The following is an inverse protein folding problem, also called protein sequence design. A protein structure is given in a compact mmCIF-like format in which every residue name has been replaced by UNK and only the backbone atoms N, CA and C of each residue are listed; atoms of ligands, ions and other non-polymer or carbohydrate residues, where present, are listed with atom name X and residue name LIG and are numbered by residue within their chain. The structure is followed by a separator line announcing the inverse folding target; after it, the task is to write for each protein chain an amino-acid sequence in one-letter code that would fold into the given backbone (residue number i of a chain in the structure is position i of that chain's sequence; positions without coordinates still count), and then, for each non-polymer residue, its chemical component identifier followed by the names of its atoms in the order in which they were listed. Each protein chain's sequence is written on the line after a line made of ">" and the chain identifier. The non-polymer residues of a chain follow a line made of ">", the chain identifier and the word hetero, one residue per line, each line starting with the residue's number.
data_IF_745741896776
#
_entry.id   IF_745741896776
#
_cell.length_a   1.000
_cell.length_b   1.000
_cell.length_c   1.000
_cell.angle_alpha   90.00
_cell.angle_beta   90.00
_cell.angle_gamma   90.00
#
_symmetry.space_group_name_H-M   'P 1'
#
loop_
_entity.id
_entity.type
_entity.pdbx_description
1 polymer ?
#
# COMPACT_ATOMS: atom_id res chain seq x y z
N UNK A 1 96.82 71.51 9.61
CA UNK A 1 96.15 71.66 8.81
C UNK A 1 97.11 70.11 7.89
N UNK A 2 96.05 69.10 7.27
CA UNK A 2 96.22 68.14 6.50
C UNK A 2 97.74 68.12 5.90
N UNK A 3 98.73 66.77 5.89
CA UNK A 3 99.35 66.06 4.42
C UNK A 3 98.92 64.34 4.53
N UNK A 4 97.46 64.01 4.11
CA UNK A 4 97.53 62.74 3.83
C UNK A 4 98.38 62.13 2.81
N UNK A 5 99.41 61.46 2.88
CA UNK A 5 100.22 61.23 1.78
C UNK A 5 99.20 60.32 0.67
N UNK A 6 99.02 60.90 -0.32
CA UNK A 6 98.43 59.84 -1.81
C UNK A 6 99.44 59.31 -1.99
N UNK A 7 99.60 57.93 -1.83
CA UNK A 7 100.32 56.99 -2.63
C UNK A 7 99.59 56.63 -4.20
N UNK A 8 100.40 56.83 -4.71
CA UNK A 8 99.72 56.31 -6.42
C UNK A 8 99.74 55.00 -6.46
N UNK A 9 98.17 54.70 -7.24
CA UNK A 9 97.98 53.11 -7.67
C UNK A 9 99.03 53.13 -8.72
N UNK A 10 99.55 51.64 -8.62
CA UNK A 10 100.26 51.12 -9.95
C UNK A 10 99.66 50.56 -11.07
N UNK A 11 99.73 50.69 -12.06
CA UNK A 11 98.99 50.25 -13.05
C UNK A 11 98.90 48.68 -13.01
N UNK A 12 99.49 48.31 -12.41
CA UNK A 12 99.82 46.52 -12.03
C UNK A 12 98.86 45.89 -10.78
N UNK A 13 98.54 47.03 -9.93
CA UNK A 13 97.42 46.26 -9.41
C UNK A 13 96.15 46.86 -9.71
N UNK A 14 95.95 47.76 -10.59
CA UNK A 14 94.93 47.71 -11.27
C UNK A 14 94.65 46.78 -12.13
N UNK A 15 95.28 46.26 -13.06
CA UNK A 15 95.39 44.89 -13.85
C UNK A 15 94.59 43.52 -12.91
N UNK A 16 95.68 43.53 -11.56
CA UNK A 16 95.25 42.18 -11.52
C UNK A 16 93.86 42.31 -10.24
N UNK A 17 93.54 43.38 -9.75
CA UNK A 17 92.28 43.42 -9.17
C UNK A 17 90.82 43.40 -10.43
N UNK A 18 91.33 44.17 -11.75
CA UNK A 18 90.46 44.00 -12.00
C UNK A 18 90.00 42.51 -13.24
N UNK A 19 91.87 41.33 -13.36
CA UNK A 19 91.29 40.12 -13.37
C UNK A 19 90.87 39.48 -12.55
N UNK A 20 91.29 38.98 -10.79
CA UNK A 20 90.71 38.49 -10.15
C UNK A 20 88.90 39.25 -9.85
N UNK A 21 88.78 40.37 -9.94
CA UNK A 21 87.56 40.64 -9.80
C UNK A 21 86.65 39.96 -10.84
N UNK A 22 87.31 39.73 -12.68
CA UNK A 22 86.42 39.61 -13.39
C UNK A 22 86.36 38.21 -13.67
N UNK A 23 87.13 37.14 -12.95
CA UNK A 23 87.59 35.69 -12.58
C UNK A 23 86.19 35.63 -11.31
N UNK A 24 86.04 36.17 -10.46
CA UNK A 24 85.63 36.20 -9.83
C UNK A 24 84.08 36.42 -9.92
N UNK A 25 83.62 37.53 -10.54
CA UNK A 25 82.77 37.53 -11.43
C UNK A 25 82.10 36.70 -12.17
N UNK A 26 82.85 35.79 -13.41
CA UNK A 26 81.88 34.57 -14.11
C UNK A 26 82.41 33.78 -13.41
N UNK A 27 82.93 33.31 -12.23
CA UNK A 27 82.80 32.29 -11.26
C UNK A 27 81.39 32.17 -10.56
N UNK A 28 81.03 33.20 -10.12
CA UNK A 28 79.62 33.54 -9.35
C UNK A 28 78.65 33.73 -10.33
N UNK A 29 78.59 33.98 -11.83
CA UNK A 29 77.89 33.77 -12.95
C UNK A 29 77.48 32.76 -12.97
N UNK A 30 78.24 31.68 -13.14
CA UNK A 30 78.18 30.51 -13.46
C UNK A 30 77.52 29.56 -12.47
N UNK A 31 77.60 29.78 -10.98
CA UNK A 31 77.09 29.46 -10.07
C UNK A 31 75.51 29.63 -9.93
N UNK A 32 74.92 31.26 -10.19
CA UNK A 32 74.09 31.65 -10.62
C UNK A 32 73.45 31.37 -11.25
N UNK A 33 73.92 30.58 -12.60
CA UNK A 33 73.35 29.67 -13.76
C UNK A 33 72.91 28.82 -13.43
N UNK A 34 73.94 28.18 -12.55
CA UNK A 34 73.70 26.46 -12.43
C UNK A 34 72.48 26.21 -11.26
N UNK A 35 72.19 27.09 -10.82
CA UNK A 35 71.26 27.54 -9.80
C UNK A 35 70.04 27.49 -10.33
N UNK A 36 70.26 28.08 -11.35
CA UNK A 36 69.05 28.97 -11.98
C UNK A 36 68.30 27.88 -12.65
N UNK A 37 69.12 27.40 -13.76
CA UNK A 37 68.98 25.88 -14.07
C UNK A 37 68.25 25.03 -13.27
N UNK A 38 68.69 24.60 -11.88
CA UNK A 38 68.28 23.97 -11.15
C UNK A 38 66.62 24.23 -10.16
N UNK A 39 66.55 25.73 -10.29
CA UNK A 39 65.44 26.29 -9.81
C UNK A 39 64.33 25.35 -11.20
N UNK A 40 64.90 25.58 -12.11
CA UNK A 40 63.99 25.48 -13.63
C UNK A 40 63.61 24.27 -13.49
N UNK A 41 64.14 23.11 -13.52
CA UNK A 41 64.37 21.57 -13.21
C UNK A 41 63.57 21.37 -12.10
N UNK A 42 63.53 22.12 -11.29
CA UNK A 42 62.39 22.02 -10.07
C UNK A 42 61.22 22.30 -10.32
N UNK A 43 60.90 23.28 -11.29
CA UNK A 43 59.68 24.24 -11.51
C UNK A 43 59.09 22.95 -12.96
N UNK A 44 59.69 22.43 -13.86
CA UNK A 44 59.52 22.15 -14.63
C UNK A 44 58.90 20.03 -13.60
N UNK A 45 59.83 19.68 -12.64
CA UNK A 45 59.56 18.58 -12.37
C UNK A 45 57.82 19.07 -11.19
N UNK A 46 57.56 20.18 -10.51
CA UNK A 46 56.42 20.36 -10.18
C UNK A 46 55.80 20.47 -10.80
N UNK A 47 55.45 21.29 -12.05
CA UNK A 47 54.65 21.44 -13.12
C UNK A 47 54.17 19.69 -13.72
N UNK A 48 54.96 19.03 -14.30
CA UNK A 48 54.84 17.83 -14.31
C UNK A 48 53.93 16.47 -13.00
N UNK A 49 54.19 17.11 -12.05
CA UNK A 49 53.90 16.52 -11.00
C UNK A 49 52.24 16.90 -10.71
N UNK A 50 52.22 18.11 -11.05
CA UNK A 50 50.69 18.69 -10.89
C UNK A 50 49.77 17.96 -12.40
N UNK A 51 50.37 18.08 -13.25
CA UNK A 51 49.96 17.57 -14.56
C UNK A 51 49.46 16.14 -14.26
N UNK A 52 50.07 15.52 -13.88
CA UNK A 52 50.12 14.10 -13.31
C UNK A 52 48.95 13.65 -12.40
N UNK A 53 49.06 14.67 -11.76
CA UNK A 53 47.27 14.18 -10.31
C UNK A 53 46.27 14.94 -10.94
N UNK A 54 46.39 15.83 -12.08
CA UNK A 54 44.82 16.47 -12.65
C UNK A 54 45.33 14.95 -13.82
N UNK A 55 45.80 14.61 -14.33
CA UNK A 55 45.25 13.47 -15.38
C UNK A 55 44.82 12.16 -14.40
N UNK A 56 45.70 12.08 -13.01
CA UNK A 56 44.91 10.89 -12.46
C UNK A 56 43.32 11.18 -12.09
N UNK A 57 43.46 12.43 -11.94
CA UNK A 57 42.10 13.04 -11.84
C UNK A 57 40.92 12.87 -12.55
N UNK A 58 41.55 12.80 -13.70
CA UNK A 58 40.99 13.15 -14.86
C UNK A 58 39.95 11.36 -15.59
N UNK A 59 41.31 10.29 -15.30
CA UNK A 59 41.24 8.91 -15.49
C UNK A 59 40.07 8.53 -14.41
N UNK A 60 40.19 9.28 -13.46
CA UNK A 60 38.90 8.34 -12.11
C UNK A 60 37.90 9.08 -12.31
N UNK A 61 37.21 10.17 -12.70
CA UNK A 61 35.67 11.24 -12.83
C UNK A 61 35.47 10.41 -14.62
N UNK A 62 36.22 10.39 -15.61
CA UNK A 62 36.11 9.52 -16.81
C UNK A 62 35.98 8.63 -17.17
N UNK A 63 36.50 7.29 -16.06
CA UNK A 63 36.59 6.22 -16.29
C UNK A 63 35.77 5.20 -17.07
N UNK A 64 34.45 5.42 -17.05
CA UNK A 64 33.09 5.06 -18.00
C UNK A 64 33.90 5.35 -19.32
N UNK A 65 33.83 6.80 -19.89
CA UNK A 65 34.43 6.91 -21.24
C UNK A 65 35.60 6.24 -21.99
N UNK A 66 36.63 6.25 -21.20
CA UNK A 66 37.98 5.70 -21.13
C UNK A 66 37.99 4.36 -21.55
N UNK A 67 37.47 3.54 -20.47
CA UNK A 67 37.13 2.21 -20.77
C UNK A 67 36.47 2.17 -21.79
N UNK A 68 35.35 2.55 -22.27
CA UNK A 68 34.54 2.55 -23.50
C UNK A 68 35.24 3.12 -24.93
N UNK A 69 36.15 3.70 -24.84
CA UNK A 69 36.92 4.51 -25.91
C UNK A 69 35.94 5.80 -26.45
N UNK A 70 35.45 6.38 -25.83
CA UNK A 70 34.16 7.26 -26.09
C UNK A 70 34.72 8.70 -26.60
N UNK A 71 34.90 9.58 -27.32
CA UNK A 71 35.63 10.72 -27.65
C UNK A 71 34.95 11.63 -27.34
N UNK A 72 34.78 13.10 -26.92
CA UNK A 72 34.31 13.83 -26.88
C UNK A 72 34.74 15.44 -27.19
N UNK A 73 34.08 16.16 -27.53
CA UNK A 73 34.44 17.56 -28.28
C UNK A 73 34.05 18.91 -27.61
N UNK A 74 33.31 18.53 -25.98
CA UNK A 74 33.31 19.82 -25.17
C UNK A 74 32.22 19.88 -25.27
N UNK A 75 31.16 19.10 -24.97
CA UNK A 75 29.73 19.17 -24.50
C UNK A 75 29.79 19.46 -23.13
N UNK A 76 27.93 19.94 -22.89
CA UNK A 76 27.87 20.43 -21.76
C UNK A 76 27.59 19.13 -20.50
N UNK A 77 27.60 18.01 -20.70
CA UNK A 77 27.99 16.70 -20.02
C UNK A 77 29.04 16.32 -19.59
N UNK A 78 29.94 16.75 -20.80
CA UNK A 78 31.11 16.12 -20.76
C UNK A 78 32.33 17.08 -21.28
N UNK A 79 32.77 18.38 -20.93
CA UNK A 79 33.50 19.17 -21.05
C UNK A 79 34.89 19.27 -21.46
N UNK A 80 35.41 18.15 -20.74
CA UNK A 80 36.95 18.13 -21.41
C UNK A 80 36.65 17.21 -22.81
N UNK A 81 37.43 17.83 -23.88
CA UNK A 81 37.16 17.47 -25.37
C UNK A 81 38.73 16.35 -25.41
N UNK A 82 38.30 15.33 -25.90
CA UNK A 82 38.77 13.78 -25.41
C UNK A 82 38.76 13.11 -27.40
N UNK A 83 40.10 12.54 -27.68
CA UNK A 83 40.44 12.07 -28.65
C UNK A 83 40.40 10.87 -28.60
N UNK A 84 39.47 9.61 -29.08
CA UNK A 84 40.01 8.03 -28.69
C UNK A 84 40.20 7.47 -29.95
N UNK A 85 40.65 6.24 -30.06
CA UNK A 85 40.46 5.59 -31.38
C UNK A 85 40.90 4.16 -30.71
N UNK A 86 40.70 2.90 -31.59
CA UNK A 86 40.94 1.64 -31.03
C UNK A 86 41.92 1.32 -29.77
N UNK A 87 43.01 2.09 -29.92
CA UNK A 87 43.62 1.86 -28.83
C UNK A 87 43.66 3.02 -27.44
N UNK A 88 43.59 3.99 -27.32
CA UNK A 88 43.48 4.71 -26.22
C UNK A 88 42.59 5.97 -26.43
N UNK A 89 43.31 6.96 -26.01
CA UNK A 89 42.56 8.18 -25.79
C UNK A 89 43.32 9.48 -25.68
N UNK A 90 43.77 10.41 -26.11
CA UNK A 90 44.36 11.54 -26.38
C UNK A 90 43.45 13.12 -25.58
N UNK A 91 44.71 13.52 -24.64
CA UNK A 91 43.52 14.67 -24.16
C UNK A 91 44.47 15.57 -24.08
N UNK A 92 43.81 17.03 -23.33
CA UNK A 92 44.77 18.15 -23.69
C UNK A 92 45.15 18.81 -22.10
N UNK A 93 45.69 19.62 -21.79
CA UNK A 93 45.73 20.56 -20.92
C UNK A 93 44.36 21.32 -20.70
N UNK A 94 43.79 21.54 -21.87
CA UNK A 94 42.48 22.19 -21.80
C UNK A 94 41.16 21.18 -21.34
N UNK A 95 41.60 19.84 -21.99
CA UNK A 95 40.57 18.99 -21.00
C UNK A 95 40.47 19.20 -19.57
N UNK A 96 41.64 19.07 -19.15
CA UNK A 96 41.51 19.21 -17.45
C UNK A 96 41.44 20.48 -16.70
N UNK A 97 41.29 21.55 -17.72
CA UNK A 97 40.98 22.93 -17.65
C UNK A 97 39.21 22.63 -17.23
N UNK A 98 38.86 22.42 -18.40
CA UNK A 98 37.28 22.17 -18.29
C UNK A 98 36.42 21.23 -17.47
N UNK A 99 37.43 20.27 -17.19
CA UNK A 99 36.58 19.29 -16.14
C UNK A 99 37.59 19.81 -14.78
N UNK A 100 37.71 21.09 -14.99
CA UNK A 100 38.19 21.49 -13.12
C UNK A 100 39.23 21.16 -12.64
N UNK A 101 39.95 20.01 -13.19
CA UNK A 101 40.98 19.59 -12.46
C UNK A 101 42.83 20.53 -12.37
N UNK A 102 42.28 22.02 -13.48
CA UNK A 102 43.41 22.64 -13.49
C UNK A 102 43.08 24.36 -13.48
N UNK A 103 44.05 25.04 -12.71
CA UNK A 103 43.12 26.21 -12.89
C UNK A 103 43.11 27.00 -14.51
N UNK A 104 41.92 28.12 -14.34
CA UNK A 104 42.12 28.53 -15.81
C UNK A 104 42.94 29.46 -15.99
N UNK A 105 43.81 29.58 -15.65
CA UNK A 105 45.35 30.23 -15.69
C UNK A 105 46.07 29.63 -16.06
N UNK A 106 46.23 27.86 -16.26
CA UNK A 106 46.93 27.17 -16.89
C UNK A 106 47.52 27.37 -18.53
N UNK A 107 48.43 27.74 -18.66
CA UNK A 107 49.06 27.97 -20.28
C UNK A 107 49.48 26.48 -20.58
N UNK A 108 49.42 25.84 -20.26
CA UNK A 108 49.74 24.10 -20.92
C UNK A 108 51.42 24.48 -21.52
N UNK A 109 52.05 25.28 -21.06
CA UNK A 109 54.14 25.25 -21.28
C UNK A 109 54.54 25.40 -19.92
N UNK A 110 55.21 24.60 -19.87
CA UNK A 110 56.22 24.20 -18.30
C UNK A 110 57.48 25.42 -18.94
N UNK A 111 58.66 25.56 -17.13
CA UNK A 111 59.35 26.31 -17.25
C UNK A 111 60.56 26.33 -18.27
N UNK A 112 60.23 24.81 -18.90
CA UNK A 112 61.17 24.84 -20.27
C UNK A 112 60.92 25.38 -20.96
N UNK A 113 59.82 25.85 -21.30
CA UNK A 113 59.16 26.33 -22.64
C UNK A 113 58.69 24.97 -23.59
N UNK A 114 58.42 23.88 -23.07
CA UNK A 114 57.71 23.29 -23.78
C UNK A 114 56.30 22.78 -23.28
N UNK A 115 55.34 22.09 -23.91
CA UNK A 115 54.23 22.02 -23.82
C UNK A 115 54.36 20.41 -23.36
N UNK A 116 53.29 19.75 -22.71
CA UNK A 116 52.98 18.51 -22.70
C UNK A 116 52.05 17.67 -23.76
N UNK A 117 52.33 16.28 -23.85
CA UNK A 117 51.26 15.61 -25.07
C UNK A 117 50.96 14.24 -23.53
N UNK A 118 49.23 14.11 -23.97
CA UNK A 118 49.11 13.18 -22.65
C UNK A 118 48.55 12.20 -23.85
N UNK A 119 48.80 11.14 -23.43
CA UNK A 119 48.30 9.70 -23.77
C UNK A 119 47.77 8.73 -22.82
N UNK A 120 46.48 8.46 -23.22
CA UNK A 120 45.76 7.29 -22.54
C UNK A 120 46.15 6.25 -23.44
N UNK A 121 46.02 5.19 -22.53
CA UNK A 121 46.05 3.65 -22.77
C UNK A 121 44.96 2.72 -21.98
N UNK A 122 44.04 2.33 -23.01
CA UNK A 122 43.14 1.36 -21.97
C UNK A 122 43.81 -0.45 -22.66
N UNK A 123 43.96 -1.11 -21.42
CA UNK A 123 44.48 -2.40 -21.64
C UNK A 123 43.16 -3.50 -20.85
N UNK A 124 43.48 -4.77 -20.24
CA UNK A 124 42.63 -5.27 -20.14
C UNK A 124 41.21 -6.02 -20.31
N UNK A 125 40.44 -6.59 -20.45
CA UNK A 125 39.43 -7.36 -21.04
C UNK A 125 37.84 -6.92 -20.18
N UNK A 126 36.35 -7.37 -20.53
CA UNK A 126 35.60 -6.44 -20.35
C UNK A 126 34.76 -7.46 -19.13
N UNK A 127 35.00 -7.22 -17.12
CA UNK A 127 34.46 -5.91 -17.14
C UNK A 127 35.92 -4.99 -16.76
N UNK A 128 36.92 -5.73 -16.65
CA UNK A 128 38.07 -5.00 -15.65
C UNK A 128 38.94 -4.58 -16.88
N UNK A 129 38.71 -3.09 -17.17
CA UNK A 129 39.46 -2.91 -18.37
C UNK A 129 40.92 -1.81 -17.06
N UNK A 130 41.59 -1.60 -17.66
CA UNK A 130 42.91 -0.61 -16.89
C UNK A 130 43.24 0.64 -18.13
N UNK A 131 43.30 2.13 -17.17
CA UNK A 131 43.47 2.88 -18.21
C UNK A 131 44.45 3.48 -17.45
N UNK A 132 45.83 3.13 -18.31
CA UNK A 132 47.27 3.69 -18.02
C UNK A 132 47.56 5.21 -18.70
N UNK A 133 48.12 5.55 -18.74
CA UNK A 133 48.54 6.86 -19.25
C UNK A 133 50.24 6.96 -18.84
N UNK A 134 50.39 7.95 -19.79
CA UNK A 134 52.00 8.48 -20.30
C UNK A 134 51.73 10.06 -20.64
N UNK A 135 52.29 10.59 -19.79
CA UNK A 135 52.15 12.58 -20.19
C UNK A 135 54.16 12.15 -20.48
N UNK A 136 54.12 13.59 -21.40
CA UNK A 136 55.80 13.58 -21.94
C UNK A 136 55.90 15.19 -22.30
N UNK A 137 56.10 15.93 -22.20
CA UNK A 137 56.93 17.01 -22.79
C UNK A 137 56.83 16.91 -24.39
N UNK A 138 57.10 17.94 -24.62
CA UNK A 138 56.77 18.25 -26.28
C UNK A 138 58.63 18.54 -26.51
N UNK A 139 58.88 18.84 -26.47
CA UNK A 139 60.39 19.33 -26.72
C UNK A 139 61.61 18.78 -25.87
N UNK A 140 62.43 18.09 -26.52
CA UNK A 140 63.70 18.00 -25.95
C UNK A 140 64.73 18.98 -24.47
N UNK A 141 64.60 18.53 -23.81
CA UNK A 141 65.61 19.28 -22.95
C UNK A 141 67.25 19.42 -23.46
N UNK A 142 67.27 19.79 -24.60
CA UNK A 142 68.85 20.27 -24.98
C UNK A 142 69.37 21.62 -25.06
N UNK A 143 70.87 21.69 -25.10
CA UNK A 143 71.58 22.61 -24.89
C UNK A 143 72.67 22.39 -26.15
N UNK A 144 73.20 23.76 -26.89
CA UNK A 144 74.08 23.29 -28.21
C UNK A 144 74.50 21.51 -28.37
N UNK A 145 73.33 21.00 -28.90
CA UNK A 145 72.94 19.51 -29.26
C UNK A 145 73.30 18.64 -28.43
N UNK A 146 73.53 18.97 -27.34
CA UNK A 146 73.79 17.60 -25.81
C UNK A 146 72.08 17.64 -25.07
N UNK A 147 71.27 16.44 -25.07
CA UNK A 147 70.69 16.68 -24.10
C UNK A 147 70.99 16.64 -22.26
N UNK A 148 70.18 17.39 -21.95
CA UNK A 148 70.69 17.51 -20.54
C UNK A 148 70.07 17.05 -19.37
N UNK A 149 70.50 15.56 -19.26
CA UNK A 149 69.84 14.67 -18.80
C UNK A 149 69.99 14.68 -17.15
N UNK A 150 70.88 16.27 -16.82
CA UNK A 150 71.56 16.18 -15.55
C UNK A 150 70.31 16.99 -14.71
N UNK A 151 69.52 18.11 -15.83
CA UNK A 151 68.92 18.32 -15.25
C UNK A 151 66.96 17.75 -15.10
N UNK A 152 66.89 16.96 -16.22
CA UNK A 152 65.58 16.00 -16.40
C UNK A 152 65.60 14.86 -14.95
N UNK A 153 67.26 14.44 -14.72
CA UNK A 153 66.94 13.79 -12.99
C UNK A 153 66.61 14.72 -12.29
N UNK A 154 66.90 16.45 -11.87
CA UNK A 154 66.41 16.79 -11.08
C UNK A 154 65.01 17.06 -10.93
N UNK A 155 64.45 17.63 -12.10
CA UNK A 155 63.30 17.60 -12.35
C UNK A 155 62.52 16.46 -12.25
N UNK A 156 62.67 14.61 -12.25
CA UNK A 156 62.53 13.71 -12.02
C UNK A 156 62.33 13.41 -10.33
N UNK A 157 63.55 13.89 -9.72
CA UNK A 157 63.30 13.72 -8.30
C UNK A 157 62.23 14.90 -7.61
N UNK A 158 61.89 16.35 -8.07
CA UNK A 158 60.85 16.51 -7.88
C UNK A 158 59.63 16.29 -8.12
N UNK A 159 59.19 15.87 -9.33
CA UNK A 159 58.21 15.17 -9.81
C UNK A 159 57.84 13.91 -8.90
N UNK A 160 58.82 13.21 -8.54
CA UNK A 160 58.56 11.77 -7.97
C UNK A 160 58.44 10.39 -8.68
N UNK A 161 58.13 9.38 -8.12
CA UNK A 161 58.38 7.89 -8.63
C UNK A 161 57.89 8.00 -9.86
N UNK A 162 56.43 8.36 -9.95
CA UNK A 162 55.97 7.94 -11.41
C UNK A 162 56.43 8.86 -12.75
N UNK A 163 57.80 9.85 -12.07
CA UNK A 163 58.26 10.72 -13.31
C UNK A 163 59.22 9.56 -14.14
N UNK A 164 59.64 9.90 -15.10
CA UNK A 164 60.73 9.68 -16.01
C UNK A 164 61.24 10.13 -17.05
N UNK A 165 62.21 10.03 -17.58
CA UNK A 165 63.03 10.57 -19.18
C UNK A 165 62.92 9.81 -20.22
N UNK A 166 62.67 10.20 -21.51
CA UNK A 166 63.04 9.07 -23.03
C UNK A 166 64.44 9.26 -22.73
N UNK A 167 65.11 7.77 -23.10
CA UNK A 167 66.64 7.75 -23.47
C UNK A 167 66.63 7.62 -24.47
N UNK A 168 65.78 7.43 -25.41
CA UNK A 168 65.70 7.07 -27.17
C UNK A 168 64.67 7.53 -27.49
N UNK A 169 64.25 7.78 -28.98
CA UNK A 169 62.91 7.92 -29.62
C UNK A 169 62.30 6.99 -29.35
N UNK A 170 62.68 5.73 -28.63
CA UNK A 170 61.87 4.67 -28.45
C UNK A 170 61.65 4.07 -27.08
N UNK A 171 62.37 4.85 -26.05
CA UNK A 171 62.21 3.91 -24.95
C UNK A 171 62.12 5.42 -23.85
N UNK A 172 61.24 5.49 -22.79
CA UNK A 172 60.73 6.13 -21.57
C UNK A 172 61.41 5.40 -20.27
N UNK A 173 61.99 5.57 -19.77
CA UNK A 173 62.29 5.10 -18.28
C UNK A 173 62.24 5.56 -16.80
N UNK A 174 61.40 5.26 -15.68
CA UNK A 174 61.68 5.79 -14.97
C UNK A 174 63.18 5.73 -14.14
N UNK A 175 62.44 6.41 -13.01
CA UNK A 175 64.33 6.39 -11.85
C UNK A 175 64.48 4.66 -11.57
N UNK A 176 66.06 4.94 -12.30
CA UNK A 176 66.38 3.27 -11.91
C UNK A 176 66.06 2.58 -12.59
N UNK A 177 65.45 2.31 -13.66
CA UNK A 177 64.27 1.11 -14.66
C UNK A 177 63.05 1.10 -13.59
N UNK A 178 63.03 1.88 -12.96
CA UNK A 178 61.72 1.23 -11.65
C UNK A 178 59.78 1.07 -12.66
N UNK A 179 59.76 1.25 -14.14
CA UNK A 179 59.25 1.34 -14.94
C UNK A 179 59.63 1.48 -16.60
N UNK A 180 59.12 0.87 -17.57
CA UNK A 180 59.64 1.20 -18.82
C UNK A 180 58.35 1.36 -19.51
N UNK A 181 58.67 2.37 -20.62
CA UNK A 181 57.29 2.53 -21.56
C UNK A 181 57.66 2.74 -22.87
N UNK A 182 57.46 2.17 -23.92
CA UNK A 182 57.90 2.33 -25.64
C UNK A 182 56.89 2.61 -26.50
N UNK A 183 57.53 3.58 -27.44
CA UNK A 183 57.13 4.17 -28.60
C UNK A 183 55.92 3.39 -29.18
N UNK A 184 55.70 2.14 -29.11
CA UNK A 184 54.90 1.69 -29.16
C UNK A 184 53.31 1.33 -28.78
N UNK A 185 53.88 1.63 -27.18
CA UNK A 185 52.75 1.36 -26.50
C UNK A 185 52.00 3.26 -26.57
N UNK A 186 53.09 3.89 -26.31
CA UNK A 186 53.18 5.63 -26.44
C UNK A 186 53.64 6.15 -27.53
N UNK A 187 53.14 6.85 -28.62
CA UNK A 187 53.40 7.49 -29.92
C UNK A 187 54.13 8.97 -29.10
N UNK A 188 53.75 9.32 -28.09
CA UNK A 188 54.53 10.73 -27.76
C UNK A 188 55.89 10.51 -27.27
N UNK A 189 56.59 9.04 -27.12
CA UNK A 189 58.00 9.03 -27.16
C UNK A 189 58.34 8.03 -28.24
N UNK A 190 59.15 9.84 -28.99
CA UNK A 190 59.41 10.12 -30.18
C UNK A 190 61.32 10.62 -30.44
N UNK A 191 61.43 11.48 -29.45
CA UNK A 191 62.76 11.84 -29.33
C UNK A 191 63.84 11.42 -27.68
N UNK A 192 64.67 11.76 -27.77
CA UNK A 192 65.65 11.29 -26.28
C UNK A 192 65.34 12.93 -25.86
N UNK A 193 65.93 12.88 -24.61
CA UNK A 193 65.62 14.19 -23.52
C UNK A 193 64.14 14.70 -23.56
N UNK A 194 63.37 13.71 -23.38
CA UNK A 194 62.10 14.46 -23.09
C UNK A 194 61.80 13.97 -21.45
N UNK A 195 61.29 14.68 -20.38
CA UNK A 195 60.22 14.57 -19.68
C UNK A 195 59.68 13.75 -19.63
N UNK A 196 58.57 12.82 -18.56
CA UNK A 196 58.07 11.76 -18.48
C UNK A 196 57.48 11.99 -17.49
N UNK A 197 55.78 11.19 -17.00
CA UNK A 197 55.44 10.93 -16.27
C UNK A 197 54.09 9.94 -16.38
N UNK A 198 54.16 8.61 -15.46
CA UNK A 198 53.12 7.65 -15.98
C UNK A 198 51.76 7.66 -15.05
N UNK A 199 51.04 7.82 -15.62
CA UNK A 199 49.69 7.93 -14.35
C UNK A 199 48.48 6.84 -14.63
N UNK A 200 47.21 6.99 -14.02
CA UNK A 200 46.39 5.60 -13.98
C UNK A 200 46.70 4.18 -13.39
N UNK A 201 48.10 4.22 -12.91
CA UNK A 201 48.36 2.67 -12.03
C UNK A 201 47.69 2.58 -10.92
N UNK A 202 46.89 1.08 -11.26
CA UNK A 202 46.10 0.72 -9.91
C UNK A 202 44.34 1.43 -10.69
N UNK A 203 44.16 1.91 -11.44
CA UNK A 203 42.64 2.04 -11.68
C UNK A 203 41.45 1.05 -11.88
N UNK A 204 41.51 0.13 -11.84
CA UNK A 204 41.13 -1.22 -11.67
C UNK A 204 40.50 -1.21 -10.43
N UNK A 205 40.92 -0.43 -8.89
CA UNK A 205 40.09 -0.17 -7.71
C UNK A 205 38.98 0.77 -8.13
N UNK A 206 39.06 1.98 -8.61
CA UNK A 206 38.04 2.69 -8.58
C UNK A 206 36.64 2.35 -9.09
N UNK A 207 36.62 0.95 -9.38
CA UNK A 207 35.39 0.49 -9.67
C UNK A 207 34.20 -0.04 -8.71
N UNK A 208 35.05 -0.33 -7.39
CA UNK A 208 34.94 -1.38 -6.66
C UNK A 208 34.07 -0.58 -5.49
N UNK A 209 34.11 1.29 -5.36
CA UNK A 209 33.68 2.28 -4.15
C UNK A 209 32.25 2.18 -4.89
N UNK A 210 30.81 2.38 -3.93
CA UNK A 210 29.57 3.20 -4.48
C UNK A 210 30.03 4.70 -4.79
N UNK A 211 29.44 5.06 -5.95
CA UNK A 211 29.64 6.65 -5.78
C UNK A 211 28.19 7.35 -5.43
N UNK A 212 28.94 8.37 -4.36
CA UNK A 212 27.55 8.74 -3.65
C UNK A 212 27.36 10.02 -4.03
N UNK A 213 27.89 10.49 -5.47
CA UNK A 213 27.62 11.75 -5.84
C UNK A 213 26.01 11.46 -7.02
N UNK A 214 25.70 10.32 -6.81
CA UNK A 214 24.76 9.80 -7.98
C UNK A 214 25.11 9.77 -9.63
N UNK A 215 25.64 10.14 -9.60
CA UNK A 215 26.43 10.75 -11.08
C UNK A 215 26.47 9.42 -12.16
N UNK A 216 26.56 7.70 -11.41
CA UNK A 216 26.50 6.78 -12.04
C UNK A 216 25.89 5.48 -11.14
N UNK A 217 24.36 5.18 -11.76
CA UNK A 217 24.01 3.75 -11.07
C UNK A 217 25.21 2.60 -10.85
N UNK A 218 24.75 1.30 -9.78
CA UNK A 218 25.51 0.44 -10.25
C UNK A 218 25.28 -0.41 -11.28
N UNK A 219 26.45 -0.93 -11.70
CA UNK A 219 25.91 -1.96 -12.93
C UNK A 219 26.00 -3.41 -13.03
N UNK A 220 25.89 -3.70 -11.16
CA UNK A 220 25.43 -5.11 -10.97
C UNK A 220 24.72 -4.69 -9.34
N UNK A 221 24.57 -6.37 -8.89
CA UNK A 221 24.02 -6.22 -7.63
C UNK A 221 24.85 -6.06 -6.23
N UNK A 222 24.03 -5.47 -5.39
CA UNK A 222 24.78 -5.15 -3.99
C UNK A 222 24.59 -6.35 -3.06
N UNK A 223 25.64 -7.10 -3.04
CA UNK A 223 25.75 -7.85 -2.04
C UNK A 223 26.00 -7.48 -0.81
N UNK A 224 25.11 -7.71 0.32
CA UNK A 224 25.41 -7.10 1.65
C UNK A 224 26.05 -8.49 2.24
N UNK A 225 26.26 -9.42 2.38
CA UNK A 225 26.45 -10.35 2.85
C UNK A 225 25.67 -10.71 4.11
N UNK A 226 24.83 -10.29 4.44
CA UNK A 226 24.24 -10.47 5.64
C UNK A 226 24.27 -9.37 6.65
N UNK A 227 25.04 -8.02 6.36
CA UNK A 227 25.24 -7.16 7.34
C UNK A 227 23.88 -6.30 6.89
N UNK A 228 23.49 -5.77 7.87
CA UNK A 228 22.32 -4.35 8.14
C UNK A 228 22.80 -3.42 7.65
N UNK A 229 21.70 -2.71 6.33
CA UNK A 229 21.32 -0.83 6.27
C UNK A 229 20.79 -0.34 7.51
N UNK A 230 22.04 0.40 7.63
CA UNK A 230 21.21 1.50 9.42
C UNK A 230 20.44 3.21 8.59
N UNK A 231 20.19 3.23 9.44
CA UNK A 231 19.97 5.21 9.04
C UNK A 231 19.35 5.45 7.58
N UNK A 232 18.87 4.34 6.87
CA UNK A 232 18.51 4.33 5.31
C UNK A 232 17.09 5.72 5.68
N UNK A 233 17.42 6.62 4.63
CA UNK A 233 15.41 7.27 5.18
C UNK A 233 15.04 6.91 4.29
N UNK A 234 14.93 6.66 3.09
CA UNK A 234 14.21 6.60 1.81
C UNK A 234 14.93 4.92 1.16
N UNK A 235 13.78 3.83 0.91
CA UNK A 235 14.50 2.87 -0.01
C UNK A 235 13.06 2.43 -1.22
N UNK A 236 13.41 3.42 -2.34
CA UNK A 236 12.73 2.75 -3.41
C UNK A 236 12.94 1.80 -4.22
N UNK A 237 12.06 0.94 -4.12
CA UNK A 237 12.00 -0.56 -4.79
C UNK A 237 11.42 -0.67 -6.02
N UNK A 238 11.39 -0.63 -7.20
CA UNK A 238 10.55 -1.00 -8.29
C UNK A 238 9.93 -2.74 -8.63
N UNK A 239 11.06 -3.16 -7.80
CA UNK A 239 10.75 -4.70 -8.34
C UNK A 239 10.10 -5.45 -6.90
N UNK A 240 10.84 -6.82 -6.27
CA UNK A 240 10.09 -7.42 -5.49
C UNK A 240 11.24 -6.93 -4.09
N UNK A 241 10.64 -7.01 -2.85
CA UNK A 241 11.28 -6.95 -1.45
C UNK A 241 11.15 -8.22 -0.64
N UNK A 242 12.04 -8.87 -0.84
CA UNK A 242 11.88 -10.33 0.08
C UNK A 242 12.08 -10.27 1.30
N UNK A 243 11.49 -10.45 2.49
CA UNK A 243 12.31 -9.72 3.82
C UNK A 243 11.39 -11.38 4.79
N UNK A 244 12.46 -12.00 5.28
CA UNK A 244 11.99 -12.53 6.70
C UNK A 244 10.98 -12.27 7.40
N UNK A 245 10.90 -11.34 7.93
CA UNK A 245 10.41 -10.20 8.89
C UNK A 245 10.13 -8.43 8.26
N UNK A 246 8.57 -8.23 7.89
CA UNK A 246 8.64 -6.74 7.99
C UNK A 246 8.40 -5.82 9.05
N UNK A 247 8.88 -5.25 9.92
CA UNK A 247 8.71 -4.72 10.67
C UNK A 247 8.14 -2.93 10.43
N UNK A 248 6.62 -2.32 9.87
CA UNK A 248 6.70 -1.36 10.18
C UNK A 248 5.86 -0.38 11.04
N UNK A 249 6.31 0.44 11.52
CA UNK A 249 5.97 0.67 12.64
C UNK A 249 5.05 2.19 12.81
N UNK A 250 4.64 2.48 10.99
CA UNK A 250 4.01 3.46 10.50
C UNK A 250 2.97 3.11 8.99
N UNK A 251 2.59 3.63 8.91
CA UNK A 251 1.64 3.28 7.37
C UNK A 251 1.86 2.78 6.58
N UNK A 252 1.25 1.35 6.16
CA UNK A 252 1.31 0.52 5.35
C UNK A 252 0.54 1.00 4.38
N UNK A 253 0.59 1.03 3.23
CA UNK A 253 0.05 0.98 2.01
C UNK A 253 0.22 0.27 0.69
N UNK A 254 -0.82 -0.63 0.90
CA UNK A 254 -0.56 -1.70 -0.78
C UNK A 254 -1.60 -1.25 -1.48
N UNK A 255 -1.29 -1.06 -2.83
CA UNK A 255 -1.62 0.05 -3.74
C UNK A 255 -2.64 -1.42 -4.67
N UNK A 256 -2.68 -2.76 -3.92
CA UNK A 256 -3.71 -3.79 -4.76
C UNK A 256 -3.86 -5.02 -3.70
N UNK A 257 -3.46 -6.05 -3.71
CA UNK A 257 -3.60 -7.08 -3.02
C UNK A 257 -2.74 -7.44 -1.53
N UNK A 258 -3.73 -7.29 -0.66
CA UNK A 258 -2.84 -8.15 0.84
C UNK A 258 -2.84 -9.79 1.07
N UNK A 259 -2.12 -10.25 0.42
CA UNK A 259 -2.19 -12.09 0.68
C UNK A 259 -1.11 -12.29 1.71
N UNK A 260 -2.05 -12.86 2.81
CA UNK A 260 -1.34 -13.30 3.92
C UNK A 260 -2.17 -15.34 3.54
N UNK A 261 -0.66 -16.05 3.88
CA UNK A 261 -0.64 -17.47 3.64
C UNK A 261 -0.85 -18.00 5.40
N UNK A 262 -0.37 -16.68 6.39
CA UNK A 262 -0.91 -16.89 7.89
C UNK A 262 -2.04 -16.72 8.32
N UNK A 263 -2.09 -16.21 9.48
CA UNK A 263 -3.34 -15.53 10.42
C UNK A 263 -2.54 -13.87 10.60
N UNK A 264 -3.67 -13.00 10.19
CA UNK A 264 -3.80 -11.48 10.46
C UNK A 264 -4.69 -11.47 11.59
N UNK A 265 -4.02 -10.34 12.64
CA UNK A 265 -4.04 -9.92 13.94
C UNK A 265 -4.44 -8.47 13.52
N UNK A 266 -5.78 -7.79 13.80
CA UNK A 266 -5.43 -6.60 13.64
C UNK A 266 -6.20 -6.27 15.39
N UNK A 267 -5.85 -5.07 15.85
CA UNK A 267 -5.88 -5.35 17.10
C UNK A 267 -7.23 -3.77 17.14
N UNK A 268 -6.83 -2.95 15.57
CA UNK A 268 -7.84 -1.92 15.88
C UNK A 268 -9.28 -2.58 14.78
N UNK A 269 -9.31 -1.47 14.14
CA UNK A 269 -10.80 -2.01 13.11
C UNK A 269 -10.40 -1.93 11.88
N UNK A 270 -11.31 -3.04 11.57
CA UNK A 270 -11.35 -3.42 9.85
C UNK A 270 -12.68 -2.89 8.85
N UNK A 271 -11.97 -1.83 8.27
CA UNK A 271 -12.96 -1.39 7.40
C UNK A 271 -12.61 -1.34 5.77
N UNK A 272 -13.93 -2.24 5.66
CA UNK A 272 -14.05 -3.00 4.30
C UNK A 272 -14.78 -2.89 3.53
N UNK A 273 -14.78 -2.04 2.07
CA UNK A 273 -15.94 -1.43 1.47
C UNK A 273 -16.70 -2.13 0.81
N UNK A 274 -16.45 -3.93 0.45
CA UNK A 274 -16.55 -4.51 -0.26
C UNK A 274 -17.32 -5.68 0.59
N UNK A 275 -16.11 -7.09 0.36
CA UNK A 275 -16.68 -8.33 1.31
C UNK A 275 -15.90 -8.71 2.34
N UNK A 276 -16.69 -9.19 3.29
CA UNK A 276 -15.77 -10.10 4.26
C UNK A 276 -15.89 -11.60 4.91
N UNK A 277 -15.00 -12.31 4.51
CA UNK A 277 -16.14 -13.76 4.04
C UNK A 277 -14.87 -14.58 4.93
N UNK A 278 -15.43 -15.81 5.37
CA UNK A 278 -14.49 -16.90 5.96
C UNK A 278 -15.52 -17.56 6.66
N UNK A 279 -14.54 -18.99 6.54
CA UNK A 279 -15.23 -20.13 6.84
C UNK A 279 -16.46 -19.78 8.25
N UNK A 280 -16.02 -18.93 8.99
CA UNK A 280 -16.76 -19.10 10.46
C UNK A 280 -16.71 -17.09 10.19
N UNK A 281 -17.43 -16.41 10.71
CA UNK A 281 -17.40 -14.86 11.25
C UNK A 281 -17.43 -14.96 12.56
N UNK A 282 -17.17 -14.35 13.53
CA UNK A 282 -17.63 -14.17 14.99
C UNK A 282 -17.64 -12.86 15.68
N UNK A 283 -18.61 -12.05 15.49
CA UNK A 283 -18.49 -10.41 16.47
C UNK A 283 -18.94 -11.05 18.23
N UNK A 284 -18.26 -10.25 18.43
CA UNK A 284 -18.01 -9.83 20.04
C UNK A 284 -19.20 -9.22 20.33
N UNK A 285 -19.23 -8.20 19.68
CA UNK A 285 -20.60 -6.98 19.76
C UNK A 285 -21.70 -6.83 19.08
N UNK A 286 -22.21 -5.84 18.29
CA UNK A 286 -23.12 -6.03 18.11
C UNK A 286 -23.00 -6.10 16.19
N UNK A 287 -24.05 -6.57 15.86
CA UNK A 287 -23.80 -6.14 13.99
C UNK A 287 -25.15 -5.41 13.37
N UNK A 288 -24.71 -4.61 13.01
CA UNK A 288 -25.84 -3.55 12.36
C UNK A 288 -25.64 -3.92 10.96
N UNK A 289 -26.70 -4.30 10.35
CA UNK A 289 -27.00 -4.12 8.30
C UNK A 289 -27.50 -3.40 7.97
N UNK A 290 -27.48 -2.80 7.08
CA UNK A 290 -27.85 -1.49 6.66
C UNK A 290 -29.28 -2.44 5.46
N UNK A 291 -29.38 -2.95 5.08
CA UNK A 291 -29.91 -3.93 4.17
C UNK A 291 -30.35 -5.38 4.63
N UNK A 292 -30.76 -6.38 4.05
CA UNK A 292 -31.05 -7.39 4.23
C UNK A 292 -30.51 -8.40 5.09
N UNK A 293 -30.56 -8.62 6.48
CA UNK A 293 -29.82 -10.25 6.49
C UNK A 293 -30.24 -11.22 6.23
N UNK A 294 -29.15 -12.19 5.45
CA UNK A 294 -29.51 -13.09 4.22
C UNK A 294 -28.78 -14.02 5.01
N UNK A 295 -29.39 -15.57 5.40
CA UNK A 295 -28.55 -16.69 5.49
C UNK A 295 -28.82 -17.48 4.25
N UNK A 296 -27.70 -18.04 4.00
CA UNK A 296 -27.91 -18.84 2.93
C UNK A 296 -27.78 -20.89 3.35
N UNK A 297 -28.45 -21.48 2.30
CA UNK A 297 -28.56 -23.29 2.67
C UNK A 297 -29.96 -23.38 3.66
N UNK A 298 -30.24 -24.55 4.76
CA UNK A 298 -31.28 -24.65 5.18
C UNK A 298 -31.17 -24.40 6.43
N UNK A 299 -30.25 -22.93 6.94
CA UNK A 299 -30.38 -22.70 7.87
C UNK A 299 -30.82 -21.19 8.35
N UNK A 300 -29.97 -20.63 9.50
CA UNK A 300 -31.16 -19.43 9.44
C UNK A 300 -30.34 -18.82 10.93
N UNK A 301 -31.34 -18.28 11.42
CA UNK A 301 -30.96 -17.17 12.93
C UNK A 301 -30.15 -18.27 13.82
N UNK A 302 -29.35 -18.60 14.78
CA UNK A 302 -29.77 -19.77 15.51
C UNK A 302 -28.88 -18.68 17.08
N UNK A 303 -29.63 -19.11 17.95
CA UNK A 303 -28.94 -18.76 19.34
C UNK A 303 -28.74 -20.29 19.91
N UNK A 304 -26.96 -19.72 20.12
CA UNK A 304 -26.55 -20.91 20.66
C UNK A 304 -27.07 -21.42 22.13
N UNK A 305 -26.92 -20.18 22.92
CA UNK A 305 -27.33 -20.34 24.46
C UNK A 305 -28.61 -21.33 24.62
N UNK A 306 -29.50 -20.78 23.79
CA UNK A 306 -30.73 -21.09 24.70
C UNK A 306 -31.49 -22.35 23.33
N UNK A 307 -30.52 -22.79 22.26
CA UNK A 307 -30.79 -24.11 21.25
C UNK A 307 -32.17 -23.42 20.39
N UNK A 308 -32.15 -21.82 20.17
CA UNK A 308 -34.01 -22.40 19.66
C UNK A 308 -33.38 -21.10 18.13
N UNK A 309 -34.19 -20.66 17.29
CA UNK A 309 -33.77 -20.25 16.48
C UNK A 309 -35.14 -19.92 15.61
N UNK A 310 -34.90 -19.44 14.38
CA UNK A 310 -35.85 -19.18 13.04
C UNK A 310 -34.70 -19.85 11.92
N UNK A 311 -35.47 -20.60 11.22
CA UNK A 311 -34.90 -21.53 9.62
C UNK A 311 -35.69 -21.74 8.34
N UNK A 312 -35.43 -21.98 7.41
CA UNK A 312 -35.91 -22.05 6.04
C UNK A 312 -35.58 -23.59 5.61
N UNK A 313 -36.06 -24.61 5.64
CA UNK A 313 -35.58 -25.71 4.83
C UNK A 313 -36.73 -26.32 3.46
N UNK A 314 -37.20 -25.04 3.36
CA UNK A 314 -37.91 -24.91 1.89
C UNK A 314 -38.66 -24.06 1.41
N UNK A 315 -38.92 -23.30 0.53
CA UNK A 315 -39.68 -22.39 -0.25
C UNK A 315 -41.11 -22.03 0.64
N UNK A 316 -41.41 -22.41 1.44
CA UNK A 316 -42.84 -21.96 1.83
C UNK A 316 -42.56 -21.87 3.46
N UNK A 317 -42.03 -22.33 4.30
CA UNK A 317 -42.13 -21.72 5.87
C UNK A 317 -40.94 -21.40 6.71
N UNK A 318 -41.25 -20.04 7.26
CA UNK A 318 -40.19 -20.00 8.45
C UNK A 318 -40.73 -20.83 9.44
N UNK A 319 -39.58 -22.10 9.93
CA UNK A 319 -39.76 -22.63 10.86
C UNK A 319 -39.29 -22.23 12.53
N UNK A 320 -39.70 -22.31 13.65
CA UNK A 320 -39.08 -21.81 14.85
C UNK A 320 -38.09 -23.05 15.06
N UNK A 321 -37.04 -23.23 15.63
CA UNK A 321 -35.80 -24.56 15.69
C UNK A 321 -36.50 -25.08 16.56
N UNK A 322 -36.25 -26.52 16.74
CA UNK A 322 -36.73 -26.92 17.81
C UNK A 322 -38.50 -26.81 18.17
N UNK A 323 -39.23 -26.61 17.55
CA UNK A 323 -40.57 -25.82 18.06
C UNK A 323 -40.92 -25.21 19.06
N UNK A 324 -39.70 -24.44 19.27
CA UNK A 324 -39.69 -22.98 19.80
C UNK A 324 -41.75 -22.47 19.99
N UNK A 325 -41.54 -22.23 21.34
CA UNK A 325 -42.97 -21.09 20.98
C UNK A 325 -42.54 -19.90 20.53
N UNK A 326 -43.52 -18.96 20.40
CA UNK A 326 -43.62 -17.81 19.61
C UNK A 326 -44.21 -16.93 21.12
N UNK A 327 -43.23 -16.28 21.86
CA UNK A 327 -44.07 -15.36 23.03
C UNK A 327 -43.74 -13.54 22.77
N UNK A 328 -44.85 -12.90 22.23
CA UNK A 328 -45.06 -12.02 22.28
C UNK A 328 -45.74 -10.72 23.06
N UNK A 329 -45.90 -9.76 23.85
CA UNK A 329 -46.54 -8.95 24.22
C UNK A 329 -47.71 -8.06 23.48
N UNK A 330 -47.13 -8.02 21.88
CA UNK A 330 -47.52 -7.41 21.05
C UNK A 330 -48.60 -8.51 20.07
N UNK A 331 -49.30 -7.71 18.42
CA UNK A 331 -50.04 -9.10 17.74
C UNK A 331 -48.94 -9.93 16.94
N UNK A 332 -49.73 -11.19 16.45
CA UNK A 332 -49.15 -11.91 15.53
C UNK A 332 -50.14 -11.74 14.44
N UNK A 333 -49.92 -10.96 13.15
CA UNK A 333 -50.64 -10.90 12.07
C UNK A 333 -50.26 -11.75 10.90
N UNK A 334 -51.68 -12.57 10.62
CA UNK A 334 -50.99 -13.37 9.34
C UNK A 334 -52.05 -13.19 8.19
N UNK A 335 -52.11 -14.17 6.77
CA UNK A 335 -52.96 -14.56 6.34
C UNK A 335 -54.05 -15.19 6.89
N UNK A 336 -53.58 -16.31 7.32
CA UNK A 336 -54.65 -16.89 8.54
C UNK A 336 -53.85 -17.86 9.85
N UNK A 337 -53.92 -18.07 10.37
CA UNK A 337 -53.69 -18.43 11.88
C UNK A 337 -54.12 -19.94 11.95
N UNK A 338 -53.26 -21.37 11.86
CA UNK A 338 -54.06 -22.44 11.76
C UNK A 338 -53.13 -23.31 13.35
N UNK A 339 -54.54 -23.89 13.92
CA UNK A 339 -53.78 -24.60 14.64
C UNK A 339 -53.97 -26.36 14.98
N UNK A 340 -53.08 -26.80 14.96
CA UNK A 340 -52.93 -28.04 14.50
C UNK A 340 -53.56 -28.87 16.10
N UNK A 341 -53.59 -28.15 17.37
CA UNK A 341 -54.28 -28.30 18.52
C UNK A 341 -55.46 -27.65 19.28
N UNK A 342 -55.53 -26.63 20.00
CA UNK A 342 -56.31 -25.89 20.53
C UNK A 342 -56.11 -24.26 20.21
N UNK A 343 -56.90 -23.56 19.68
CA UNK A 343 -56.48 -21.79 19.75
C UNK A 343 -57.33 -22.01 21.21
N UNK A 344 -56.31 -21.29 22.26
CA UNK A 344 -56.98 -20.92 23.41
C UNK A 344 -56.54 -18.81 23.43
N UNK A 345 -57.68 -18.20 23.72
CA UNK A 345 -57.42 -16.89 23.89
C UNK A 345 -58.09 -16.83 25.59
N UNK A 346 -57.56 -15.47 26.26
CA UNK A 346 -57.14 -15.16 27.58
C UNK A 346 -57.96 -14.61 27.80
N UNK A 347 -58.87 -13.49 27.03
CA UNK A 347 -60.01 -12.61 27.23
C UNK A 347 -61.12 -13.38 26.22
N UNK A 348 -61.18 -12.29 25.12
CA UNK A 348 -61.95 -12.66 24.13
C UNK A 348 -61.51 -13.39 22.69
N UNK A 349 -62.39 -14.20 21.90
CA UNK A 349 -61.91 -14.12 20.13
C UNK A 349 -63.07 -12.71 19.72
N UNK A 350 -62.21 -12.10 19.14
CA UNK A 350 -62.91 -11.85 18.18
C UNK A 350 -63.00 -11.98 16.66
N UNK A 351 -64.35 -11.76 16.27
CA UNK A 351 -64.39 -12.42 15.29
C UNK A 351 -64.89 -11.09 14.49
N UNK A 352 -63.97 -10.62 12.97
CA UNK A 352 -64.07 -9.59 12.34
C UNK A 352 -65.06 -9.98 10.98
N UNK A 353 -65.47 -11.27 10.63
CA UNK A 353 -66.46 -11.61 9.49
C UNK A 353 -67.69 -11.52 10.10
N UNK A 354 -68.14 -10.47 9.19
CA UNK A 354 -69.55 -10.14 9.06
C UNK A 354 -69.93 -10.86 8.39
N UNK A 355 -71.68 -11.80 8.73
CA UNK A 355 -72.59 -12.18 7.71
C UNK A 355 -73.81 -11.72 8.00
N UNK A 356 -75.30 -12.32 6.95
CA UNK A 356 -76.00 -12.18 7.08
C UNK A 356 -76.85 -13.79 7.54
N UNK A 357 -77.84 -13.67 8.32
CA UNK A 357 -78.54 -14.81 8.39
C UNK A 357 -78.72 -15.26 7.28
N UNK A 358 -79.18 -16.70 6.98
CA UNK A 358 -79.33 -17.36 5.45
C UNK A 358 -78.77 -16.81 4.09
N UNK A 359 -77.28 -15.86 4.53
CA UNK A 359 -76.50 -16.09 3.19
C UNK A 359 -75.81 -17.58 3.30
N UNK A 360 -75.36 -17.99 2.00
CA UNK A 360 -74.38 -18.88 1.43
C UNK A 360 -73.24 -19.04 2.52
N UNK A 361 -72.59 -19.88 3.06
CA UNK A 361 -71.26 -19.92 3.89
C UNK A 361 -70.81 -21.52 3.38
N UNK A 362 -69.29 -21.31 3.13
CA UNK A 362 -68.43 -22.42 3.15
C UNK A 362 -66.83 -22.06 4.04
N UNK A 363 -66.48 -23.18 4.87
CA UNK A 363 -67.26 -24.96 4.86
C UNK A 363 -67.70 -24.56 6.24
N UNK A 364 -68.47 -26.01 6.18
CA UNK A 364 -69.32 -25.52 7.59
C UNK A 364 -68.52 -25.65 8.87
N UNK A 365 -69.23 -24.84 10.08
CA UNK A 365 -68.15 -25.07 11.26
C UNK A 365 -67.62 -23.51 11.58
N UNK A 366 -67.38 -22.53 10.23
CA UNK A 366 -67.21 -21.58 10.27
C UNK A 366 -68.25 -20.70 11.38
N UNK A 367 -66.98 -19.71 12.16
CA UNK A 367 -68.10 -19.03 13.04
C UNK A 367 -67.67 -17.37 12.75
N UNK A 368 -68.99 -16.79 12.45
CA UNK A 368 -68.69 -15.34 12.16
C UNK A 368 -69.57 -14.52 13.25
N UNK A 369 -69.98 -12.98 13.08
CA UNK A 369 -70.83 -12.52 13.72
C UNK A 369 -71.92 -11.85 12.40
N UNK A 370 -73.21 -11.30 13.21
CA UNK A 370 -73.87 -10.09 12.66
C UNK A 370 -73.38 -9.03 12.26
N UNK A 371 -73.06 -7.63 11.59
CA UNK A 371 -73.47 -6.77 11.92
C UNK A 371 -73.21 -5.75 13.28
N UNK A 372 -74.55 -6.16 13.93
CA UNK A 372 -74.83 -6.15 14.99
C UNK A 372 -74.25 -6.53 16.43
N UNK A 373 -73.40 -7.67 16.10
CA UNK A 373 -72.36 -9.08 16.98
C UNK A 373 -72.74 -10.34 16.97
N UNK A 374 -73.98 -10.68 16.79
CA UNK A 374 -74.78 -11.71 17.15
C UNK A 374 -73.60 -12.77 16.38
N UNK A 375 -73.66 -14.13 16.97
CA UNK A 375 -72.81 -15.17 16.95
C UNK A 375 -73.60 -15.98 15.59
N UNK A 376 -72.93 -16.20 14.53
CA UNK A 376 -73.42 -17.36 13.29
C UNK A 376 -72.49 -18.18 13.35
N UNK A 377 -73.11 -19.31 13.16
CA UNK A 377 -72.38 -20.97 12.83
C UNK A 377 -72.90 -20.76 11.11
N UNK A 378 -71.79 -21.23 10.16
CA UNK A 378 -72.11 -22.00 9.30
C UNK A 378 -72.46 -24.01 9.40
N UNK A 379 -73.83 -23.74 8.62
CA UNK A 379 -74.74 -24.96 8.79
C UNK A 379 -75.18 -25.57 7.97
N UNK A 380 -75.13 -26.46 6.69
CA UNK A 380 -75.39 -27.10 6.27
C UNK A 380 -75.25 -26.21 4.64
N UNK A 381 -73.92 -25.34 4.74
CA UNK A 381 -73.43 -24.05 3.45
C UNK A 381 -74.33 -22.93 4.29
N UNK A 382 -75.02 -22.60 4.99
CA UNK A 382 -75.64 -21.44 5.28
C UNK A 382 -75.35 -20.59 7.08
N UNK A 383 -75.38 -19.43 6.30
CA UNK A 383 -75.32 -18.97 7.88
C UNK A 383 -76.40 -19.09 8.67
N UNK A 384 -75.85 -19.82 9.79
CA UNK A 384 -77.36 -19.64 11.20
C UNK A 384 -77.47 -18.80 12.21
N UNK A 385 -78.49 -18.56 12.52
CA UNK A 385 -78.12 -17.85 14.13
C UNK A 385 -77.54 -18.80 15.11
N UNK A 386 -77.08 -18.61 16.14
CA UNK A 386 -76.89 -19.77 17.11
C UNK A 386 -78.06 -20.22 17.85
N UNK A 387 -78.67 -19.01 18.57
CA UNK A 387 -80.36 -18.72 18.87
C UNK A 387 -81.45 -19.69 18.03
N UNK A 388 -81.99 -21.00 18.17
CA UNK A 388 -82.80 -21.56 17.17
C UNK A 388 -84.35 -20.43 17.49
N UNK A 389 -84.96 -20.78 17.00
CA UNK A 389 -86.69 -19.97 16.71
C UNK A 389 -87.10 -20.88 17.86
N UNK A 390 -88.00 -20.11 19.18
CA UNK A 390 -88.28 -21.12 19.94
C UNK A 390 -88.86 -22.50 19.45
N UNK A 391 -89.26 -23.82 20.16
CA UNK A 391 -89.90 -24.66 19.42
C UNK A 391 -91.40 -24.00 20.21
N UNK A 392 -92.48 -24.04 19.13
CA UNK A 392 -93.60 -23.84 19.47
C UNK A 392 -94.59 -24.90 19.87
N UNK A 393 -95.60 -25.10 20.95
CA UNK A 393 -96.61 -26.26 21.13
C UNK A 393 -97.83 -25.60 21.60
N UNK A 394 -98.79 -25.80 21.40
CA UNK A 394 -100.28 -25.16 21.27
C UNK A 394 -100.81 -26.37 22.04
N UNK A 395 -101.74 -26.16 22.87
CA UNK A 395 -102.54 -27.00 23.50
C UNK A 395 -103.89 -26.65 24.20
N UNK A 396 -105.25 -27.16 23.40
CA UNK A 396 -106.34 -26.31 23.46
C UNK A 396 -106.96 -27.76 24.40
N UNK A 397 -107.92 -26.99 25.39
CA UNK A 397 -108.65 -27.87 26.58
C UNK A 397 -110.35 -27.08 26.52
N UNK A 398 -111.53 -27.52 26.62
CA UNK A 398 -112.70 -26.96 26.62
C UNK A 398 -113.82 -28.13 27.54
N UNK A 399 -114.13 -27.16 28.28
CA UNK A 399 -114.86 -27.66 29.70
C UNK A 399 -116.09 -26.94 29.94
N UNK A 400 -117.48 -27.22 29.30
CA UNK A 400 -118.67 -26.15 29.42
C UNK A 400 -119.54 -26.66 30.83
N UNK A 401 -119.51 -27.33 32.15
CA UNK A 401 -119.60 -27.87 33.41
C UNK A 401 -119.78 -26.97 34.45
N UNK A 402 -119.59 -25.75 34.40
CA UNK A 402 -119.13 -25.33 35.64
C UNK A 402 -118.37 -25.77 36.72
N UNK A 403 -117.41 -26.78 36.48
CA UNK A 403 -116.65 -27.54 36.66
C UNK A 403 -115.20 -27.19 36.44
N UNK A 404 -114.09 -26.62 37.55
CA UNK A 404 -112.42 -26.63 37.38
C UNK A 404 -111.75 -28.05 36.59
N UNK A 405 -111.01 -27.93 35.60
CA UNK A 405 -110.13 -29.25 35.39
C UNK A 405 -109.19 -28.35 34.88
N UNK A 406 -108.00 -29.05 35.59
CA UNK A 406 -106.29 -28.60 35.49
C UNK A 406 -106.19 -30.07 34.43
N UNK A 407 -105.57 -29.41 33.43
CA UNK A 407 -104.42 -30.49 32.22
C UNK A 407 -103.12 -30.19 32.18
N UNK A 408 -102.35 -31.28 32.71
CA UNK A 408 -100.87 -30.67 32.40
C UNK A 408 -100.80 -30.87 30.94
N UNK A 409 -99.61 -30.15 30.75
CA UNK A 409 -99.26 -29.52 29.47
C UNK A 409 -97.66 -29.53 29.19
N UNK A 410 -96.88 -30.07 30.51
CA UNK A 410 -95.45 -30.25 30.09
C UNK A 410 -94.79 -29.75 30.82
N UNK A 411 -93.52 -29.20 30.65
CA UNK A 411 -92.49 -29.32 30.54
C UNK A 411 -92.04 -27.96 30.12
N UNK A 412 -91.85 -26.75 29.37
CA UNK A 412 -91.79 -25.64 28.62
C UNK A 412 -90.75 -24.30 29.56
N UNK A 413 -90.33 -23.86 28.94
CA UNK A 413 -89.63 -22.44 29.37
C UNK A 413 -90.77 -21.45 29.73
N UNK A 414 -91.98 -21.08 28.92
CA UNK A 414 -93.24 -20.47 29.07
C UNK A 414 -94.13 -21.35 28.01
N UNK A 415 -95.16 -20.91 29.20
CA UNK A 415 -96.55 -21.31 28.35
C UNK A 415 -97.24 -19.50 28.60
N UNK A 416 -98.01 -18.96 27.71
CA UNK A 416 -98.88 -17.84 27.56
C UNK A 416 -100.41 -18.52 27.10
N UNK A 417 -101.79 -17.95 27.74
CA UNK A 417 -102.71 -18.00 26.81
C UNK A 417 -102.55 -17.37 25.99
N UNK A 418 -103.87 -17.85 24.87
CA UNK A 418 -103.58 -17.30 23.56
C UNK A 418 -104.61 -16.68 23.10
N UNK A 419 -105.60 -17.72 23.44
CA UNK A 419 -106.99 -17.31 24.04
C UNK A 419 -107.90 -18.43 24.73
N UNK A 420 -108.71 -17.26 25.20
CA UNK A 420 -109.24 -17.83 26.76
C UNK A 420 -111.04 -17.29 26.12
N UNK A 421 -112.04 -18.17 25.91
CA UNK A 421 -113.59 -17.76 25.99
C UNK A 421 -113.88 -18.44 27.59
N UNK A 422 -114.42 -17.38 28.38
CA UNK A 422 -115.04 -18.13 29.72
C UNK A 422 -116.08 -17.37 30.09
N UNK A 423 -117.11 -17.61 30.45
CA UNK A 423 -118.06 -17.28 30.54
C UNK A 423 -118.63 -16.86 32.12
N UNK A 424 -117.65 -16.71 32.83
CA UNK A 424 -117.61 -16.13 33.88
C UNK A 424 -116.90 -14.90 34.83
N UNK A 425 -117.52 -14.07 35.08
CA UNK A 425 -117.05 -13.01 35.75
C UNK A 425 -116.06 -12.46 37.00
N UNK A 426 -115.25 -13.68 37.27
CA UNK A 426 -114.71 -13.74 37.93
C UNK A 426 -112.92 -13.57 37.78
N UNK A 427 -112.14 -12.38 37.86
CA UNK A 427 -110.82 -12.11 37.80
C UNK A 427 -110.06 -12.74 38.87
N UNK A 428 -110.36 -13.86 39.45
CA UNK A 428 -109.49 -14.47 40.83
C UNK A 428 -108.58 -15.73 39.49
N UNK A 429 -109.06 -16.21 38.41
CA UNK A 429 -108.66 -17.11 37.26
C UNK A 429 -107.56 -17.05 36.97
N UNK A 430 -106.72 -18.32 36.09
CA UNK A 430 -105.59 -18.46 35.79
C UNK A 430 -105.48 -19.30 34.90
N UNK A 431 -105.77 -19.08 33.58
CA UNK A 431 -105.74 -19.96 32.51
C UNK A 431 -104.51 -21.15 32.46
N UNK A 432 -104.06 -20.13 32.11
CA UNK A 432 -102.58 -20.84 31.90
C UNK A 432 -101.44 -20.62 33.07
N UNK A 433 -100.89 -21.45 34.00
CA UNK A 433 -99.92 -21.50 35.17
C UNK A 433 -99.31 -22.12 35.28
N UNK A 434 -97.77 -21.84 35.42
CA UNK A 434 -96.74 -22.49 35.96
C UNK A 434 -96.99 -23.08 37.53
N UNK A 435 -97.08 -23.93 38.06
CA UNK A 435 -97.42 -24.47 38.95
C UNK A 435 -96.59 -25.73 40.05
N UNK A 436 -95.33 -25.83 38.85
CA UNK A 436 -94.01 -25.95 39.59
C UNK A 436 -92.82 -25.15 38.44
N UNK A 437 -91.56 -25.39 38.74
CA UNK A 437 -90.34 -25.10 37.80
C UNK A 437 -90.87 -25.61 36.52
N UNK A 438 -90.57 -24.82 35.28
CA UNK A 438 -90.97 -25.53 34.11
C UNK A 438 -92.15 -25.99 33.68
N UNK A 439 -92.77 -26.23 35.33
CA UNK A 439 -93.85 -27.42 34.78
C UNK A 439 -95.52 -26.42 34.52
N UNK A 440 -96.30 -26.65 33.43
CA UNK A 440 -97.10 -26.31 33.33
C UNK A 440 -98.46 -26.34 33.23
N UNK A 441 -99.83 -26.17 33.68
CA UNK A 441 -100.34 -26.78 33.51
C UNK A 441 -101.81 -25.61 32.91
N UNK A 442 -102.53 -26.06 32.11
CA UNK A 442 -104.00 -25.47 31.51
C UNK A 442 -105.27 -25.33 32.49
N UNK A 443 -105.80 -24.52 32.77
CA UNK A 443 -107.14 -24.65 33.63
C UNK A 443 -108.28 -24.53 33.04
N UNK A 444 -109.08 -25.21 32.86
CA UNK A 444 -110.51 -24.58 32.01
C UNK A 444 -111.57 -24.60 32.86
N UNK A 445 -112.67 -23.59 33.15
CA UNK A 445 -114.07 -23.43 33.36
C UNK A 445 -114.71 -22.74 32.60
N UNK A 446 -115.76 -23.59 32.58
CA UNK A 446 -116.82 -23.03 31.61
C UNK A 446 -116.73 -22.45 30.67
N UNK A 447 -115.88 -23.23 29.79
CA UNK A 447 -114.97 -22.03 28.77
C UNK A 447 -113.97 -23.17 27.94
N UNK A 448 -113.16 -22.63 27.13
CA UNK A 448 -112.47 -22.99 26.31
C UNK A 448 -110.94 -22.14 26.51
N UNK A 449 -110.22 -22.61 26.67
CA UNK A 449 -108.35 -21.88 26.65
C UNK A 449 -107.57 -22.89 25.94
N UNK A 450 -106.66 -22.05 25.38
CA UNK A 450 -105.56 -22.49 24.64
C UNK A 450 -103.89 -21.45 25.44
N UNK A 451 -103.12 -22.65 25.05
CA UNK A 451 -101.73 -22.39 25.38
C UNK A 451 -100.57 -22.18 24.32
N UNK A 452 -99.78 -21.04 24.02
CA UNK A 452 -98.56 -21.19 23.51
C UNK A 452 -97.34 -21.68 24.82
N UNK A 453 -96.84 -22.51 24.31
CA UNK A 453 -95.76 -23.03 25.46
C UNK A 453 -94.45 -22.82 23.85
N UNK A 454 -93.26 -22.30 24.47
CA UNK A 454 -92.30 -21.83 23.81
C UNK A 454 -90.96 -22.81 24.90
N UNK A 455 -90.66 -23.04 23.74
CA UNK A 455 -88.75 -24.10 23.87
C UNK A 455 -87.92 -23.13 23.24
N UNK A 456 -86.73 -22.90 24.26
CA UNK A 456 -85.88 -22.32 23.77
C UNK A 456 -84.23 -22.83 23.81
#
# INVERSE_FOLDING_TARGET
>A
MKKQNKKGFSLLELVLVLGVGSMMAFMRFQDMKNEQDTVIAKAVGQQMKQMGEAVNGYINIRYDKLSTLTASSSQSSDPGPRTCDSSGCEITYQTLINEGLLPVSYTGVNAQKSSYKILLKRTGTTPNYVINGLITTTLPWSEVGKYRYDLLGKAMQEAGIDSGMTQSATLASGLQGAWKETSTDYSNINSAGLMAYRVGYDSAMYSVYLRRDGTLPMTGDLNMGGNDINNAKDITATGTTTSGILHSTGDTNVGANLNVSGNTQVNGTINSNNTVSGATITSRGETYTQNWFRTLGDTGWYSQKWGGGWYMSDSSWIRAYSNKNVYTGGQIRGGSVQADGRLTVGEFAQLNGVANAGASCSPNGLQGRTAAGQILSCVNGVWASSGGKPRKSFYYYSNYNNSYNYSYIGQHDVCVSIYGNENDQDDTWRGVEQYATDLWRITVKNGSEMALCLDW
#
